data_IF_413172758889
#
_entry.id   IF_413172758889
#
_cell.length_a   1.000
_cell.length_b   1.000
_cell.length_c   1.000
_cell.angle_alpha   90.00
_cell.angle_beta   90.00
_cell.angle_gamma   90.00
#
_symmetry.space_group_name_H-M   'P 1'
#
loop_
_entity.id
_entity.type
_entity.pdbx_description
1 polymer ?
#
# COMPACT_ATOMS: atom_id res chain seq x y z
N UNK A 1 -1.24 -9.09 76.09
CA UNK A 1 -1.62 -8.77 75.07
C UNK A 1 -0.84 -8.89 73.51
N UNK A 2 -1.27 -10.18 73.46
CA UNK A 2 -0.42 -10.32 72.49
C UNK A 2 -1.26 -10.28 70.92
N UNK A 3 -0.56 -9.47 70.27
CA UNK A 3 -1.17 -9.41 68.66
C UNK A 3 -0.48 -10.61 67.57
N UNK A 4 -1.77 -11.12 67.31
CA UNK A 4 -1.10 -12.57 65.80
C UNK A 4 -1.30 -11.54 64.79
N UNK A 5 -0.43 -11.95 63.89
CA UNK A 5 -0.30 -11.10 62.27
C UNK A 5 -0.73 -12.34 61.94
N UNK A 6 -1.52 -12.03 60.95
CA UNK A 6 -1.94 -13.35 59.99
C UNK A 6 -1.00 -13.37 58.36
N UNK A 7 -0.78 -14.75 58.84
CA UNK A 7 0.28 -15.10 57.25
C UNK A 7 -0.73 -15.00 55.93
N UNK A 8 -0.75 -14.23 55.27
CA UNK A 8 -1.61 -14.09 54.03
C UNK A 8 -0.66 -15.20 53.29
N UNK A 9 -1.34 -16.20 52.70
CA UNK A 9 -0.83 -17.17 52.06
C UNK A 9 -0.81 -16.48 50.29
N UNK A 10 0.17 -16.15 50.09
CA UNK A 10 1.24 -15.66 48.86
C UNK A 10 0.97 -16.28 48.03
N UNK A 11 0.85 -17.77 47.91
CA UNK A 11 1.01 -18.78 46.60
C UNK A 11 0.00 -18.75 45.73
N UNK A 12 -1.06 -18.29 45.86
CA UNK A 12 -2.54 -18.10 45.16
C UNK A 12 -2.14 -17.39 43.73
N UNK A 13 -1.72 -16.06 44.32
CA UNK A 13 -1.54 -14.95 43.44
C UNK A 13 -0.43 -15.38 42.44
N UNK A 14 0.65 -15.62 42.95
CA UNK A 14 1.74 -15.94 41.80
C UNK A 14 1.37 -17.34 40.89
N UNK A 15 0.36 -17.81 41.33
CA UNK A 15 -0.23 -18.98 40.31
C UNK A 15 -1.01 -18.29 39.42
N UNK A 16 -1.94 -17.65 39.54
CA UNK A 16 -3.07 -16.66 38.97
C UNK A 16 -1.82 -16.02 37.55
N UNK A 17 -0.67 -15.17 37.91
CA UNK A 17 -0.01 -14.58 36.93
C UNK A 17 1.30 -15.33 35.97
N UNK A 18 1.12 -16.46 36.66
CA UNK A 18 2.00 -17.67 35.55
C UNK A 18 1.03 -18.01 34.61
N UNK A 19 -0.19 -18.59 35.14
CA UNK A 19 -1.44 -19.10 34.24
C UNK A 19 -1.92 -18.02 33.43
N UNK A 20 -1.82 -16.94 33.76
CA UNK A 20 -2.33 -15.61 32.69
C UNK A 20 -0.96 -15.31 31.54
N UNK A 21 0.19 -15.61 31.71
CA UNK A 21 1.00 -15.46 30.98
C UNK A 21 1.48 -16.57 29.90
N UNK A 22 1.23 -17.62 30.25
CA UNK A 22 1.10 -18.94 29.55
C UNK A 22 0.09 -18.43 28.59
N UNK A 23 -1.26 -18.57 29.16
CA UNK A 23 -2.27 -18.23 28.68
C UNK A 23 -2.37 -17.20 27.33
N UNK A 24 -1.51 -15.61 27.61
CA UNK A 24 -1.00 -14.83 26.34
C UNK A 24 0.00 -15.23 25.19
N UNK A 25 1.00 -16.39 25.48
CA UNK A 25 1.88 -16.85 24.99
C UNK A 25 1.13 -17.57 24.01
N UNK A 26 0.12 -18.56 24.32
CA UNK A 26 -0.27 -19.61 23.65
C UNK A 26 -1.43 -18.75 22.68
N UNK A 27 -2.21 -17.67 22.87
CA UNK A 27 -2.70 -16.90 22.20
C UNK A 27 -1.99 -15.68 21.07
N UNK A 28 -0.98 -15.65 21.54
CA UNK A 28 -0.08 -14.57 20.32
C UNK A 28 0.63 -16.25 19.27
N UNK A 29 1.24 -17.00 19.76
CA UNK A 29 1.37 -18.22 18.49
C UNK A 29 0.88 -18.72 18.22
N UNK A 30 -0.92 -19.00 18.50
CA UNK A 30 -2.40 -18.71 18.04
C UNK A 30 -2.62 -18.00 16.57
N UNK A 31 -2.39 -16.22 16.82
CA UNK A 31 -2.19 -15.80 15.68
C UNK A 31 -1.41 -15.16 14.62
N UNK A 32 -0.18 -15.54 15.24
CA UNK A 32 1.25 -15.37 14.25
C UNK A 32 1.12 -17.00 13.44
N UNK A 33 0.10 -17.42 13.02
CA UNK A 33 -0.36 -18.83 12.31
C UNK A 33 -1.38 -18.14 11.47
N UNK A 34 -1.72 -16.61 11.47
CA UNK A 34 -2.25 -16.45 10.51
C UNK A 34 -1.26 -16.60 9.12
N UNK A 35 -0.59 -16.95 8.31
CA UNK A 35 -0.15 -17.02 7.33
C UNK A 35 0.93 -16.69 7.15
N UNK A 36 2.48 -16.86 7.10
CA UNK A 36 3.28 -17.06 6.14
C UNK A 36 3.05 -17.14 4.79
N UNK A 37 2.43 -15.97 4.28
CA UNK A 37 2.17 -16.15 2.42
C UNK A 37 3.31 -15.77 2.30
N UNK A 38 3.62 -17.08 1.43
CA UNK A 38 5.38 -17.03 0.55
C UNK A 38 5.11 -15.74 -0.13
N UNK A 39 5.97 -15.13 0.27
CA UNK A 39 6.47 -14.29 -0.21
C UNK A 39 6.92 -13.88 -1.53
N UNK A 40 7.30 -15.35 -2.07
CA UNK A 40 7.46 -15.03 -3.93
C UNK A 40 6.02 -14.96 -4.17
N UNK A 41 4.62 -15.65 -3.64
CA UNK A 41 3.98 -15.99 -4.17
C UNK A 41 3.30 -14.24 -4.91
N UNK A 42 3.56 -13.51 -3.92
CA UNK A 42 2.68 -11.93 -3.97
C UNK A 42 3.27 -11.56 -4.46
N UNK A 43 4.89 -12.04 -5.16
CA UNK A 43 6.16 -11.21 -5.68
C UNK A 43 5.50 -11.92 -7.17
N UNK A 44 5.47 -13.13 -7.61
CA UNK A 44 4.95 -13.38 -8.70
C UNK A 44 4.47 -12.49 -9.48
N UNK A 45 2.23 -12.46 -8.57
CA UNK A 45 1.46 -11.97 -8.80
C UNK A 45 1.41 -10.47 -9.56
N UNK A 46 1.88 -9.86 -8.79
CA UNK A 46 2.23 -8.60 -8.70
C UNK A 46 3.13 -7.90 -9.89
N UNK A 47 4.30 -8.80 -10.17
CA UNK A 47 4.87 -8.37 -10.97
C UNK A 47 5.07 -8.82 -12.70
N UNK A 48 4.06 -9.62 -12.93
CA UNK A 48 3.44 -9.96 -13.86
C UNK A 48 3.92 -8.85 -15.15
N UNK A 49 4.06 -7.36 -15.10
CA UNK A 49 4.03 -6.47 -15.58
C UNK A 49 5.35 -5.98 -15.68
N UNK A 50 5.96 -5.36 -16.00
CA UNK A 50 7.28 -3.76 -16.03
C UNK A 50 6.08 -2.55 -16.36
N UNK A 51 6.04 -2.20 -14.78
CA UNK A 51 5.82 -1.03 -14.60
C UNK A 51 6.49 0.29 -14.45
N UNK A 52 6.59 1.49 -15.14
CA UNK A 52 7.36 2.31 -14.69
C UNK A 52 6.19 3.93 -14.48
N UNK A 53 6.73 3.86 -12.94
CA UNK A 53 6.02 5.02 -12.39
C UNK A 53 6.63 6.27 -12.30
N UNK A 54 6.29 7.58 -12.69
CA UNK A 54 6.68 8.85 -12.90
C UNK A 54 6.25 9.33 -11.64
N UNK A 55 6.98 10.03 -10.39
CA UNK A 55 6.14 10.20 -9.32
C UNK A 55 7.32 11.63 -9.56
N UNK A 56 5.97 13.03 -9.44
CA UNK A 56 6.53 14.35 -9.38
C UNK A 56 6.00 15.27 -8.56
N UNK A 57 6.69 16.00 -8.18
CA UNK A 57 5.92 17.68 -7.56
C UNK A 57 5.01 18.41 -8.42
N UNK A 58 4.73 19.45 -7.96
CA UNK A 58 3.70 20.10 -9.79
C UNK A 58 4.89 21.01 -10.19
N UNK A 59 4.40 20.94 -11.13
CA UNK A 59 5.10 21.78 -12.51
C UNK A 59 6.61 22.08 -12.06
N UNK A 60 7.17 20.44 -11.97
CA UNK A 60 8.74 19.88 -12.33
C UNK A 60 9.11 19.29 -13.53
N UNK A 61 8.03 19.45 -14.30
CA UNK A 61 8.39 19.19 -15.97
C UNK A 61 7.75 17.73 -16.37
N UNK A 62 7.21 17.10 -15.60
CA UNK A 62 7.00 15.48 -15.46
C UNK A 62 6.17 15.10 -16.92
N UNK A 63 4.92 15.97 -17.42
CA UNK A 63 4.36 16.20 -18.34
C UNK A 63 5.23 15.93 -19.39
N UNK A 64 6.38 16.64 -19.79
CA UNK A 64 7.75 16.59 -20.84
C UNK A 64 8.14 15.67 -20.47
N UNK A 65 8.78 14.97 -19.39
CA UNK A 65 9.61 13.65 -18.94
C UNK A 65 8.76 12.63 -19.53
N UNK A 66 7.54 12.68 -19.33
CA UNK A 66 6.64 11.58 -19.76
C UNK A 66 6.27 11.19 -20.96
N UNK A 67 6.68 12.32 -21.74
CA UNK A 67 6.30 12.44 -23.01
C UNK A 67 7.02 11.91 -23.56
N UNK A 68 8.65 12.17 -23.31
CA UNK A 68 10.07 11.87 -23.08
C UNK A 68 9.94 9.99 -23.59
N UNK A 69 9.59 9.66 -22.02
CA UNK A 69 9.29 8.11 -22.22
C UNK A 69 8.83 7.68 -23.21
N UNK A 70 7.57 8.13 -23.26
CA UNK A 70 6.40 7.44 -24.15
C UNK A 70 7.16 7.68 -25.86
N UNK A 71 7.81 8.24 -25.87
CA UNK A 71 8.41 8.06 -27.61
C UNK A 71 9.46 7.11 -27.55
N UNK A 72 9.90 6.37 -26.37
CA UNK A 72 11.08 5.17 -26.21
C UNK A 72 10.20 4.03 -26.98
N UNK A 73 10.19 3.17 -28.11
CA UNK A 73 9.81 2.06 -28.48
C UNK A 73 9.59 1.25 -27.36
N UNK A 74 8.41 0.50 -27.53
CA UNK A 74 7.58 -0.40 -26.40
C UNK A 74 7.45 -0.02 -25.11
N UNK A 75 7.21 1.21 -24.74
CA UNK A 75 7.46 1.81 -23.31
C UNK A 75 6.02 2.60 -23.60
N UNK A 76 4.99 2.17 -22.90
CA UNK A 76 3.43 3.40 -23.08
C UNK A 76 3.50 4.14 -21.92
N UNK A 77 3.19 5.29 -21.45
CA UNK A 77 3.18 6.50 -20.27
C UNK A 77 2.08 7.22 -20.47
N UNK A 78 1.18 6.94 -19.24
CA UNK A 78 -0.09 7.43 -19.39
C UNK A 78 -0.19 8.62 -18.06
N UNK A 79 -0.80 9.52 -18.50
CA UNK A 79 -1.02 10.52 -17.68
C UNK A 79 -1.42 10.58 -16.34
N UNK A 80 -2.00 11.50 -15.66
CA UNK A 80 -2.12 11.31 -14.11
C UNK A 80 -3.60 10.90 -13.94
N UNK A 81 -3.45 10.14 -13.03
CA UNK A 81 -4.80 9.64 -12.76
C UNK A 81 -5.78 10.12 -11.71
N UNK A 82 -5.88 11.33 -11.77
CA UNK A 82 -6.38 12.34 -11.08
C UNK A 82 -7.13 11.88 -9.26
N UNK A 83 -6.36 10.84 -9.23
CA UNK A 83 -6.29 10.59 -7.93
C UNK A 83 -7.09 9.37 -7.68
N UNK A 84 -7.16 8.71 -8.69
CA UNK A 84 -7.77 7.42 -8.85
C UNK A 84 -7.53 6.18 -7.47
N UNK A 85 -5.95 5.86 -7.34
CA UNK A 85 -5.09 5.54 -6.67
C UNK A 85 -6.02 5.21 -5.58
N UNK A 86 -5.48 6.90 -4.95
CA UNK A 86 -6.34 6.93 -3.88
C UNK A 86 -7.86 6.62 -3.70
N UNK A 87 -9.08 6.82 -4.00
CA UNK A 87 -10.22 6.52 -4.45
C UNK A 87 -10.32 4.96 -4.35
N UNK A 88 -9.55 4.19 -5.46
CA UNK A 88 -9.35 2.55 -4.37
C UNK A 88 -9.18 2.37 -3.45
N UNK A 89 -8.01 3.19 -3.01
CA UNK A 89 -7.51 2.61 -1.62
C UNK A 89 -8.40 3.05 -0.36
N UNK A 90 -8.50 4.58 -0.34
CA UNK A 90 -10.04 4.59 0.84
C UNK A 90 -10.84 3.66 0.57
N UNK A 91 -11.64 3.30 -0.72
CA UNK A 91 -12.86 2.60 -0.56
C UNK A 91 -12.33 1.20 0.06
N UNK A 92 -10.97 0.49 -0.39
CA UNK A 92 -10.93 -1.31 -0.79
C UNK A 92 -10.41 -1.46 0.60
N UNK A 93 -9.59 -0.72 1.48
CA UNK A 93 -8.44 -1.24 2.10
C UNK A 93 -9.19 -0.59 4.18
N UNK A 94 -9.34 0.77 3.55
CA UNK A 94 -9.45 1.37 4.88
C UNK A 94 -10.74 1.04 5.49
N UNK A 95 -12.10 1.26 4.12
CA UNK A 95 -13.30 0.92 4.68
C UNK A 95 -13.59 -0.81 4.98
N UNK A 96 -12.71 -1.47 4.85
CA UNK A 96 -12.77 -3.18 5.22
C UNK A 96 -13.00 -3.66 6.56
N UNK A 97 -11.32 -2.89 7.22
CA UNK A 97 -11.24 -2.73 8.36
C UNK A 97 -12.28 -2.32 9.77
N UNK A 98 -12.62 -1.73 9.17
CA UNK A 98 -13.85 -1.03 10.18
C UNK A 98 -15.28 -1.14 10.29
N UNK A 99 -15.68 -2.46 10.01
CA UNK A 99 -17.30 -3.34 9.79
C UNK A 99 -17.36 -4.64 10.53
N UNK A 100 -17.69 -4.45 12.22
CA UNK A 100 -18.53 -5.70 12.25
C UNK A 100 -20.09 -5.79 12.41
N UNK A 101 -20.58 -5.05 10.99
CA UNK A 101 -22.08 -4.50 10.90
C UNK A 101 -22.41 -5.66 9.65
N UNK A 102 -23.48 -5.75 9.12
CA UNK A 102 -24.05 -6.29 8.00
C UNK A 102 -23.69 -7.01 6.93
N UNK A 103 -22.09 -6.12 6.19
CA UNK A 103 -21.30 -6.83 5.31
C UNK A 103 -20.58 -8.21 5.89
N UNK A 104 -21.62 -9.06 6.12
CA UNK A 104 -20.98 -10.39 5.88
C UNK A 104 -18.94 -10.91 5.11
N UNK A 105 -18.20 -10.60 5.12
CA UNK A 105 -17.45 -11.37 4.59
C UNK A 105 -16.31 -11.86 4.68
N UNK A 106 -15.31 -13.07 4.45
CA UNK A 106 -14.14 -13.34 5.16
C UNK A 106 -12.70 -12.65 4.73
N UNK A 107 -11.94 -13.07 5.26
CA UNK A 107 -10.97 -12.11 5.22
C UNK A 107 -9.89 -11.42 3.81
N UNK A 108 -10.28 -10.59 3.43
CA UNK A 108 -9.53 -9.84 2.13
C UNK A 108 -8.44 -10.46 2.01
N UNK A 109 -8.24 -10.66 0.65
CA UNK A 109 -7.07 -11.00 -0.08
C UNK A 109 -6.30 -9.47 -0.32
N UNK A 110 -5.20 -9.22 0.09
CA UNK A 110 -4.97 -7.79 0.20
C UNK A 110 -4.25 -7.75 -1.43
N UNK A 111 -3.41 -8.96 -1.65
CA UNK A 111 -2.56 -8.99 -3.08
C UNK A 111 -3.62 -8.93 -4.30
N UNK A 112 -4.74 -9.73 -4.40
CA UNK A 112 -5.61 -9.73 -4.81
C UNK A 112 -5.98 -8.13 -5.56
N UNK A 113 -6.34 -7.52 -3.95
CA UNK A 113 -6.82 -6.42 -4.39
C UNK A 113 -6.49 -5.15 -4.67
N UNK A 114 -5.00 -5.39 -4.78
CA UNK A 114 -3.65 -5.22 -5.60
C UNK A 114 -3.74 -5.13 -7.26
N UNK A 115 -3.67 -6.58 -6.84
CA UNK A 115 -3.59 -6.91 -8.88
C UNK A 115 -4.89 -6.26 -9.57
N UNK A 116 -6.01 -6.68 -8.97
CA UNK A 116 -7.13 -5.80 -9.33
C UNK A 116 -7.15 -4.16 -9.65
N UNK A 117 -6.37 -3.87 -8.85
CA UNK A 117 -5.88 -2.08 -8.91
C UNK A 117 -5.35 -2.01 -10.17
N UNK A 118 -3.91 -3.13 -10.16
CA UNK A 118 -3.29 -2.89 -11.70
C UNK A 118 -3.95 -2.89 -12.45
N UNK A 119 -5.26 -3.94 -12.95
CA UNK A 119 -6.03 -4.41 -14.26
C UNK A 119 -6.25 -3.18 -14.28
N UNK A 120 -7.16 -2.91 -12.99
CA UNK A 120 -8.61 -2.17 -13.40
C UNK A 120 -7.70 -0.54 -13.77
N UNK A 121 -6.34 0.01 -13.41
CA UNK A 121 -5.95 1.06 -14.04
C UNK A 121 -5.24 0.94 -15.99
N UNK A 122 -5.10 -0.30 -15.96
CA UNK A 122 -4.40 -1.09 -16.88
C UNK A 122 -5.93 -0.82 -18.07
N UNK A 123 -7.18 -1.15 -18.02
CA UNK A 123 -8.46 -0.78 -18.78
C UNK A 123 -8.62 0.46 -18.49
N UNK A 124 -8.40 1.15 -17.49
CA UNK A 124 -8.37 3.04 -17.80
C UNK A 124 -7.82 3.27 -18.62
N UNK A 125 -6.55 3.14 -18.63
CA UNK A 125 -5.27 3.65 -19.55
C UNK A 125 -5.50 3.91 -21.22
N UNK A 126 -6.91 2.21 -21.39
CA UNK A 126 -7.07 2.18 -22.88
C UNK A 126 -6.37 1.05 -23.09
N UNK A 127 -6.56 -0.05 -24.01
CA UNK A 127 -6.18 -0.93 -25.02
C UNK A 127 -4.95 -0.15 -25.89
N UNK A 128 -3.39 -0.25 -25.71
CA UNK A 128 -2.90 -0.12 -26.36
C UNK A 128 -2.02 -1.34 -27.18
N UNK A 129 -1.15 -1.27 -28.35
CA UNK A 129 -0.72 -2.76 -28.70
C UNK A 129 0.06 -3.79 -27.26
N UNK A 130 -0.29 -5.21 -28.25
CA UNK A 130 0.03 -5.80 -27.33
C UNK A 130 1.32 -5.97 -27.37
N UNK A 131 2.32 -5.41 -28.09
CA UNK A 131 3.64 -5.61 -28.14
C UNK A 131 4.22 -4.18 -27.07
N UNK A 132 3.76 -3.63 -26.27
CA UNK A 132 4.48 -3.42 -25.26
C UNK A 132 4.57 -3.80 -24.09
N UNK A 133 6.45 -3.40 -23.83
CA UNK A 133 7.44 -4.26 -22.63
C UNK A 133 6.87 -3.72 -21.50
N UNK A 134 6.72 -2.33 -21.43
CA UNK A 134 6.71 -1.55 -20.25
C UNK A 134 5.95 -0.44 -20.37
N UNK A 135 4.17 -0.59 -19.47
CA UNK A 135 3.39 0.37 -18.77
C UNK A 135 3.88 1.50 -18.18
N UNK A 136 3.45 2.27 -17.98
CA UNK A 136 3.78 3.23 -17.03
C UNK A 136 2.71 4.51 -16.56
N UNK A 137 2.44 5.47 -15.56
CA UNK A 137 1.89 6.50 -15.62
C UNK A 137 2.91 7.51 -15.02
N UNK A 138 2.49 8.78 -14.97
CA UNK A 138 2.51 9.95 -14.14
C UNK A 138 1.97 10.14 -13.15
N UNK A 139 2.47 10.61 -11.90
CA UNK A 139 1.76 11.06 -10.88
C UNK A 139 2.24 11.79 -10.09
N UNK A 140 1.47 13.52 -9.33
CA UNK A 140 1.69 14.01 -8.33
C UNK A 140 1.49 13.24 -7.39
N UNK A 141 2.84 13.66 -6.25
CA UNK A 141 3.13 13.04 -4.91
C UNK A 141 2.17 14.31 -4.05
N UNK A 142 1.48 15.46 -4.19
CA UNK A 142 0.50 15.86 -3.65
C UNK A 142 -0.70 15.17 -3.37
N UNK A 143 -0.54 14.61 -4.73
CA UNK A 143 -2.00 13.95 -4.73
C UNK A 143 -1.82 11.79 -4.25
N UNK A 144 -0.77 11.91 -3.58
CA UNK A 144 -0.73 10.42 -2.88
C UNK A 144 -0.82 10.69 -1.34
N UNK A 145 -1.38 10.92 -0.51
CA UNK A 145 -1.32 10.62 0.88
C UNK A 145 -0.35 10.00 1.22
N UNK A 146 -0.24 8.48 0.55
CA UNK A 146 0.80 7.68 0.98
C UNK A 146 1.34 7.10 -0.09
N UNK A 147 2.48 7.29 0.29
CA UNK A 147 3.77 6.54 -1.02
C UNK A 147 3.86 4.81 -0.82
N UNK A 148 3.82 4.47 0.28
CA UNK A 148 3.71 2.97 0.70
C UNK A 148 2.89 2.21 0.06
N UNK A 149 1.65 2.97 -0.32
CA UNK A 149 0.86 1.82 -1.28
C UNK A 149 1.23 2.36 -3.01
N UNK A 150 1.93 2.68 -2.99
CA UNK A 150 1.99 2.85 -4.77
C UNK A 150 3.26 2.20 -5.01
N UNK A 151 4.56 1.43 -3.35
CA UNK A 151 4.90 0.72 -3.32
C UNK A 151 4.97 -0.61 -3.13
N UNK A 152 3.55 -1.04 -2.38
CA UNK A 152 2.85 -1.67 -1.83
C UNK A 152 2.14 -2.40 -3.22
N UNK A 153 1.75 -1.53 -3.92
CA UNK A 153 0.62 -1.81 -5.19
C UNK A 153 1.44 -2.26 -6.31
N UNK A 154 2.55 -1.82 -6.61
CA UNK A 154 3.79 -1.45 -7.67
C UNK A 154 5.08 -2.52 -7.18
N UNK A 155 5.28 -3.84 -6.80
CA UNK A 155 6.55 -3.72 -5.92
C UNK A 155 7.98 -4.01 -6.69
N UNK A 156 7.16 -4.42 -8.21
CA UNK A 156 8.58 -4.32 -9.05
C UNK A 156 8.54 -3.64 -10.72
N UNK A 157 7.81 -2.16 -10.34
CA UNK A 157 7.74 -1.18 -10.41
C UNK A 157 9.19 0.02 -10.40
N UNK A 158 9.90 0.08 -11.69
CA UNK A 158 10.81 1.41 -11.65
C UNK A 158 10.26 2.43 -11.36
N UNK A 159 10.70 3.08 -10.02
CA UNK A 159 10.30 4.49 -10.03
C UNK A 159 11.30 5.95 -10.76
N UNK A 160 10.42 6.48 -11.01
CA UNK A 160 11.09 7.98 -11.62
C UNK A 160 11.14 9.22 -10.87
N UNK A 161 12.08 9.73 -9.95
CA UNK A 161 11.34 11.02 -8.83
C UNK A 161 11.76 12.01 -9.64
N UNK A 162 10.58 12.65 -10.30
CA UNK A 162 11.06 14.14 -11.11
C UNK A 162 10.60 15.17 -10.07
N UNK A 163 11.86 16.18 -9.53
CA UNK A 163 12.04 17.45 -8.62
C UNK A 163 12.50 18.51 -9.27
N UNK A 164 11.81 19.55 -8.99
CA UNK A 164 12.88 20.69 -9.54
C UNK A 164 13.00 21.65 -8.27
N UNK A 165 15.18 22.15 -7.91
CA UNK A 165 15.43 22.68 -6.92
C UNK A 165 14.65 23.66 -6.60
N UNK A 166 13.96 24.77 -7.92
CA UNK A 166 13.99 25.80 -7.65
C UNK A 166 11.81 26.15 -7.22
N UNK A 167 11.74 25.73 -6.12
CA UNK A 167 9.91 26.00 -4.83
C UNK A 167 9.69 27.35 -5.58
N UNK A 168 10.21 28.33 -5.76
CA UNK A 168 9.84 29.48 -5.96
C UNK A 168 8.91 29.57 -7.36
N UNK A 169 10.03 29.10 -8.02
CA UNK A 169 9.36 28.80 -9.78
C UNK A 169 8.17 27.90 -9.79
N UNK A 170 8.14 27.21 -9.07
CA UNK A 170 7.05 26.07 -8.68
C UNK A 170 5.61 26.68 -8.13
N UNK A 171 5.57 27.98 -7.46
CA UNK A 171 4.47 28.07 -6.98
C UNK A 171 3.90 29.13 -7.73
N UNK A 172 4.71 29.72 -8.39
CA UNK A 172 4.54 31.37 -9.15
C UNK A 172 2.89 31.40 -10.21
N UNK A 173 2.60 29.97 -10.82
CA UNK A 173 1.18 30.38 -11.87
C UNK A 173 0.04 30.04 -10.97
N UNK A 174 -0.41 30.43 -10.16
CA UNK A 174 -1.80 30.78 -9.02
C UNK A 174 -2.52 31.66 -9.52
N UNK A 175 -2.48 31.86 -11.37
CA UNK A 175 -3.56 32.06 -11.70
C UNK A 175 -4.25 31.59 -12.91
N UNK A 176 -4.88 30.98 -13.02
CA UNK A 176 -6.41 30.44 -13.63
C UNK A 176 -7.66 30.58 -13.45
#
# INVERSE_FOLDING_TARGET
REQIIPVFRMSTMLWAIVTMAVVAESAWESRVSVGEKNVGEESEILCERNWVVVLSTGRAGSTSLMKMIDSVPKISMYGENHGLLNLLYDQLLEGFEATNEAFHHNAIDSIRIRKATQDFLLEMMGHRDNNETFVGFKQLTKRIPNLNLVSETFPCAKYIINYRRNISAQVQVGGC
#
